data_IF_780473961033
#
_entry.id   IF_780473961033
#
_cell.length_a   1.000
_cell.length_b   1.000
_cell.length_c   1.000
_cell.angle_alpha   90.00
_cell.angle_beta   90.00
_cell.angle_gamma   90.00
#
_symmetry.space_group_name_H-M   'P 1'
#
loop_
_entity.id
_entity.type
_entity.pdbx_description
1 polymer ?
#
# COMPACT_ATOMS: atom_id res chain seq x y z
N UNK A 1 3.81 -3.09 -20.33
CA UNK A 1 5.01 -3.80 -20.06
C UNK A 1 5.69 -3.43 -18.67
N UNK A 2 6.29 -4.45 -17.87
CA UNK A 2 6.99 -3.83 -16.69
C UNK A 2 8.22 -3.23 -16.86
N UNK A 3 8.81 -1.96 -16.56
CA UNK A 3 10.00 -1.59 -16.60
C UNK A 3 11.16 -2.45 -16.06
N UNK A 4 12.06 -1.88 -16.41
CA UNK A 4 13.56 -2.64 -15.75
C UNK A 4 14.36 -1.62 -15.02
N UNK A 5 13.44 -0.71 -14.61
CA UNK A 5 14.08 0.26 -13.25
C UNK A 5 13.52 -0.18 -12.02
N UNK A 6 13.39 0.55 -10.84
CA UNK A 6 13.07 0.86 -9.46
C UNK A 6 12.55 1.73 -9.24
N UNK A 7 11.78 2.12 -8.61
CA UNK A 7 11.29 3.43 -8.54
C UNK A 7 11.74 3.78 -7.14
N UNK A 8 12.30 4.92 -7.14
CA UNK A 8 12.54 5.57 -5.70
C UNK A 8 12.09 7.29 -5.58
N UNK A 9 11.86 7.22 -4.40
CA UNK A 9 10.39 8.00 -3.59
C UNK A 9 11.63 9.14 -3.04
N UNK A 10 12.02 9.61 -3.09
CA UNK A 10 13.15 10.74 -2.26
C UNK A 10 12.66 11.27 -1.03
N UNK A 11 10.94 11.28 -1.04
CA UNK A 11 10.27 11.73 0.73
C UNK A 11 9.81 10.46 1.06
N UNK A 12 9.89 9.35 0.80
CA UNK A 12 9.48 7.67 1.67
C UNK A 12 10.72 7.32 2.35
N UNK A 13 10.48 6.68 3.75
CA UNK A 13 12.09 6.72 4.16
C UNK A 13 11.22 4.48 4.71
N UNK A 14 12.26 3.81 3.71
CA UNK A 14 13.38 4.00 3.02
C UNK A 14 13.01 4.37 1.63
N UNK A 15 13.83 5.63 0.80
CA UNK A 15 13.47 5.71 -0.26
C UNK A 15 12.83 4.70 -1.65
N UNK A 16 13.19 3.37 -1.12
CA UNK A 16 13.04 2.23 -2.74
C UNK A 16 11.60 1.96 -1.73
N UNK A 17 10.91 2.61 -0.93
CA UNK A 17 9.70 2.11 -0.60
C UNK A 17 8.28 3.49 -0.82
N UNK A 18 8.66 3.44 -2.49
CA UNK A 18 7.45 4.69 -3.35
C UNK A 18 5.91 4.61 -2.17
N UNK A 19 5.53 5.98 -1.76
CA UNK A 19 4.31 6.12 -0.92
C UNK A 19 3.69 6.68 -2.16
N UNK A 20 2.10 5.30 -2.18
CA UNK A 20 1.37 6.23 -3.11
C UNK A 20 -0.06 6.69 -2.52
N UNK A 21 -0.27 8.13 -2.64
CA UNK A 21 -1.90 9.13 -2.48
C UNK A 21 -2.67 9.45 -3.35
N UNK A 22 -2.14 9.77 -4.57
CA UNK A 22 -2.71 9.56 -5.71
C UNK A 22 -3.31 8.41 -6.40
N UNK A 23 -4.73 8.40 -6.41
CA UNK A 23 -5.07 7.09 -7.42
C UNK A 23 -5.74 7.68 -8.35
N UNK A 24 -5.92 6.79 -9.79
CA UNK A 24 -6.76 7.47 -10.84
C UNK A 24 -8.56 7.21 -10.11
N UNK A 25 -8.61 7.74 -11.58
CA UNK A 25 -10.37 7.12 -11.66
C UNK A 25 -10.92 6.01 -11.99
N UNK A 26 -11.03 4.48 -10.87
CA UNK A 26 -11.32 3.54 -11.78
C UNK A 26 -11.96 3.02 -10.00
N UNK A 27 -12.97 2.35 -9.86
CA UNK A 27 -13.98 1.47 -9.19
C UNK A 27 -12.69 0.70 -8.33
N UNK A 28 -11.65 0.24 -8.76
CA UNK A 28 -10.79 -0.54 -7.56
C UNK A 28 -10.40 0.37 -6.29
N UNK A 29 -10.22 1.86 -6.97
CA UNK A 29 -9.72 3.17 -6.23
C UNK A 29 -10.38 4.13 -6.11
N UNK A 30 -11.61 4.05 -6.35
CA UNK A 30 -12.55 5.05 -5.91
C UNK A 30 -12.38 5.30 -4.17
N UNK A 31 -12.68 4.48 -3.61
CA UNK A 31 -12.68 4.97 -2.13
C UNK A 31 -10.95 5.25 -1.98
N UNK A 32 -9.94 5.69 -2.15
CA UNK A 32 -9.15 5.58 -1.98
C UNK A 32 -8.55 7.05 -1.57
N UNK A 33 -9.31 7.84 -1.81
CA UNK A 33 -9.40 9.34 -1.50
C UNK A 33 -8.77 9.63 0.21
N UNK A 34 -7.44 10.00 0.00
CA UNK A 34 -6.78 10.43 1.28
C UNK A 34 -5.91 8.93 1.63
N UNK A 35 -6.42 7.85 1.12
CA UNK A 35 -5.45 6.63 1.43
C UNK A 35 -3.85 6.67 1.43
N UNK A 36 -3.00 5.62 2.00
CA UNK A 36 -1.51 5.54 2.01
C UNK A 36 -1.51 3.98 1.33
N UNK A 37 -0.52 3.75 0.62
CA UNK A 37 -0.30 2.61 0.29
C UNK A 37 1.10 2.41 -0.24
N UNK A 38 2.28 1.64 0.66
CA UNK A 38 3.36 1.41 0.28
C UNK A 38 3.96 0.17 -0.83
N UNK A 39 4.82 0.38 -1.12
CA UNK A 39 4.87 -0.32 -2.91
C UNK A 39 6.98 -0.70 -2.77
N UNK A 40 7.26 -1.55 -1.92
CA UNK A 40 8.81 -1.59 -1.88
C UNK A 40 9.30 -2.07 -3.21
N UNK A 41 10.20 -1.76 -3.81
CA UNK A 41 11.07 -1.93 -4.47
C UNK A 41 10.21 -1.76 -5.68
N UNK A 42 9.43 -1.43 -6.27
CA UNK A 42 8.19 -1.14 -6.94
C UNK A 42 8.81 -0.59 -8.51
N UNK A 43 8.46 -1.26 -9.76
CA UNK A 43 9.20 -1.53 -11.03
C UNK A 43 8.13 -0.14 -11.53
N UNK A 44 7.93 0.89 -12.50
CA UNK A 44 7.10 1.34 -13.55
C UNK A 44 6.43 0.31 -14.24
N UNK A 45 5.38 0.45 -14.65
CA UNK A 45 4.58 -0.40 -15.70
C UNK A 45 4.45 0.80 -16.58
N UNK A 46 4.59 0.31 -18.07
CA UNK A 46 4.42 1.14 -18.68
C UNK A 46 3.43 0.74 -20.26
N UNK A 47 2.41 1.86 -20.63
CA UNK A 47 2.28 1.10 -21.63
C UNK A 47 3.07 0.73 -23.04
N UNK A 48 2.25 -0.17 -23.67
CA UNK A 48 3.38 -0.70 -24.92
C UNK A 48 2.65 -0.16 -26.01
N UNK A 49 3.88 0.67 -27.58
CA UNK A 49 3.13 1.12 -28.14
C UNK A 49 1.85 0.04 -28.84
N UNK A 50 2.25 -0.66 -28.95
CA UNK A 50 1.05 -2.04 -29.45
C UNK A 50 -0.02 -2.24 -28.57
N UNK A 51 -0.89 -1.44 -28.04
CA UNK A 51 -2.26 -2.62 -27.23
C UNK A 51 -2.74 -3.37 -28.05
N UNK A 52 -3.84 -4.57 -28.27
CA UNK A 52 -4.55 -5.02 -28.46
C UNK A 52 -5.91 -4.46 -29.40
N UNK A 53 -6.52 -4.33 -30.89
CA UNK A 53 -7.76 -3.57 -30.63
C UNK A 53 -8.74 -3.96 -29.48
N UNK A 54 -9.60 -3.48 -28.66
CA UNK A 54 -10.70 -3.93 -27.83
C UNK A 54 -9.57 -3.63 -26.93
N UNK A 55 -9.05 -3.95 -26.25
CA UNK A 55 -8.07 -3.15 -25.22
C UNK A 55 -8.03 -1.84 -24.16
N UNK A 56 -9.02 -1.72 -23.28
CA UNK A 56 -9.01 -0.43 -22.28
C UNK A 56 -8.22 -0.67 -21.25
N UNK A 57 -7.03 0.11 -21.10
CA UNK A 57 -6.10 0.26 -20.12
C UNK A 57 -6.41 1.88 -19.08
N UNK A 58 -6.60 1.27 -18.57
CA UNK A 58 -6.47 2.68 -17.20
C UNK A 58 -5.54 2.59 -16.05
N UNK A 59 -5.22 3.93 -15.74
CA UNK A 59 -3.85 3.52 -14.60
C UNK A 59 -4.76 3.55 -13.38
N UNK A 60 -4.19 2.80 -12.66
CA UNK A 60 -4.77 2.86 -11.20
C UNK A 60 -4.32 3.89 -10.21
N UNK A 61 -2.86 3.68 -9.68
CA UNK A 61 -2.10 4.89 -9.27
C UNK A 61 -0.55 5.04 -9.89
N UNK A 62 -0.11 6.33 -9.16
CA UNK A 62 1.59 6.56 -9.64
C UNK A 62 2.47 6.83 -8.36
N UNK A 63 3.41 7.02 -8.43
CA UNK A 63 4.64 7.47 -7.25
C UNK A 63 4.54 8.91 -7.30
N UNK A 64 4.92 9.49 -6.31
CA UNK A 64 5.00 11.34 -5.98
C UNK A 64 5.88 11.97 -7.56
N UNK A 65 5.65 12.93 -7.71
CA UNK A 65 6.15 13.69 -8.65
C UNK A 65 7.52 13.83 -8.96
N UNK A 66 8.40 13.88 -6.99
CA UNK A 66 9.84 14.00 -6.95
C UNK A 66 10.49 12.78 -7.04
N UNK A 67 9.69 11.02 -7.30
CA UNK A 67 10.27 9.87 -7.78
C UNK A 67 10.75 9.92 -8.74
N UNK A 68 11.98 9.12 -9.81
CA UNK A 68 12.50 8.43 -10.60
C UNK A 68 12.52 7.23 -10.86
N UNK A 69 12.68 7.36 -11.72
CA UNK A 69 13.09 5.54 -12.35
C UNK A 69 14.17 5.62 -12.62
N UNK A 70 14.94 4.21 -11.25
CA UNK A 70 16.22 3.87 -11.09
C UNK A 70 17.08 2.57 -12.02
N UNK A 71 17.35 2.55 -13.11
CA UNK A 71 18.47 1.24 -13.46
C UNK A 71 19.74 1.10 -13.39
N UNK A 72 20.32 2.02 -12.20
CA UNK A 72 21.73 1.81 -11.75
C UNK A 72 21.51 1.33 -10.27
N UNK A 73 20.99 0.36 -9.79
CA UNK A 73 21.14 0.11 -8.20
C UNK A 73 22.30 0.51 -7.37
N UNK A 74 23.37 0.25 -8.26
CA UNK A 74 24.60 0.22 -7.52
C UNK A 74 25.47 1.68 -7.83
N UNK A 75 24.72 2.31 -8.29
CA UNK A 75 25.12 3.85 -8.07
C UNK A 75 24.42 5.00 -6.77
N UNK A 76 23.21 4.15 -6.55
CA UNK A 76 22.19 4.95 -5.83
C UNK A 76 22.96 5.34 -4.56
N UNK A 77 23.54 4.46 -3.82
CA UNK A 77 24.27 4.87 -2.82
C UNK A 77 25.27 6.22 -2.37
N UNK A 78 25.80 6.79 -4.23
CA UNK A 78 26.72 7.71 -3.81
C UNK A 78 25.62 8.84 -4.16
N UNK A 79 24.16 8.82 -4.83
CA UNK A 79 23.84 9.45 -5.37
C UNK A 79 22.60 10.04 -4.81
N UNK A 80 22.03 11.55 -4.85
CA UNK A 80 21.06 11.83 -4.19
C UNK A 80 20.14 11.93 -5.00
N UNK A 81 19.78 12.03 -6.13
CA UNK A 81 18.94 12.48 -7.26
C UNK A 81 19.17 11.64 -8.54
N UNK A 82 18.09 11.93 -9.29
CA UNK A 82 17.73 11.04 -10.58
C UNK A 82 18.85 11.66 -11.34
N UNK A 83 19.42 10.87 -12.51
CA UNK A 83 20.86 10.73 -12.90
C UNK A 83 19.94 11.70 -14.25
N UNK A 84 20.69 12.95 -15.20
CA UNK A 84 19.82 13.54 -16.66
C UNK A 84 19.18 12.76 -17.36
N UNK A 85 19.38 11.44 -17.35
CA UNK A 85 18.83 10.37 -18.45
C UNK A 85 17.88 9.40 -17.44
N UNK A 86 17.48 9.39 -16.62
CA UNK A 86 16.62 8.97 -16.13
C UNK A 86 15.11 9.60 -16.11
N UNK A 87 14.53 8.64 -16.04
CA UNK A 87 12.47 9.47 -16.16
C UNK A 87 12.45 9.65 -14.80
N UNK A 88 11.85 11.15 -14.70
CA UNK A 88 11.40 11.38 -13.78
C UNK A 88 9.59 10.83 -13.23
N UNK A 89 8.69 10.98 -12.07
CA UNK A 89 7.80 10.96 -11.48
C UNK A 89 6.96 11.86 -12.38
N UNK A 90 5.76 12.12 -12.28
CA UNK A 90 5.01 10.51 -11.28
C UNK A 90 5.14 9.47 -12.35
N UNK A 91 5.42 8.12 -11.79
CA UNK A 91 5.32 6.62 -12.58
C UNK A 91 4.32 6.22 -12.55
N UNK A 92 3.84 5.62 -13.32
CA UNK A 92 2.59 4.71 -13.14
C UNK A 92 3.19 2.99 -12.39
N UNK A 93 2.72 2.49 -11.43
CA UNK A 93 2.80 1.71 -10.57
C UNK A 93 1.75 0.52 -10.69
N UNK A 94 0.73 0.99 -11.30
CA UNK A 94 -0.47 -0.10 -11.77
C UNK A 94 -1.32 0.53 -12.67
N UNK A 95 -1.81 -0.73 -13.31
CA UNK A 95 -2.50 -0.74 -14.34
C UNK A 95 -4.06 -1.76 -14.14
N UNK A 96 -5.17 -0.95 -14.48
CA UNK A 96 -6.13 -2.09 -15.04
C UNK A 96 -6.28 -2.36 -16.44
N UNK A 97 -7.18 -3.36 -16.78
CA UNK A 97 -6.96 -3.55 -18.27
C UNK A 97 -8.21 -4.75 -18.33
N UNK A 98 -8.99 -3.90 -19.51
CA UNK A 98 -10.69 -4.75 -19.60
C UNK A 98 -10.15 -4.87 -21.11
N UNK A 99 -10.48 -6.63 -21.68
CA UNK A 99 -10.37 -6.51 -22.98
C UNK A 99 -11.71 -6.75 -23.08
N UNK A 100 -12.52 -6.10 -24.64
CA UNK A 100 -13.92 -5.85 -25.20
C UNK A 100 -13.56 -7.45 -26.09
N UNK A 101 -14.44 -8.63 -25.60
CA UNK A 101 -14.73 -9.92 -26.35
C UNK A 101 -14.99 -9.46 -27.48
N UNK A 102 -14.02 -9.75 -28.91
CA UNK A 102 -14.08 -9.93 -30.13
C UNK A 102 -15.25 -10.80 -30.54
N UNK A 103 -16.69 -9.71 -31.07
CA UNK A 103 -17.74 -10.29 -31.10
C UNK A 103 -17.38 -11.70 -31.83
N UNK A 104 -17.49 -13.28 -31.03
CA UNK A 104 -17.40 -14.84 -31.48
C UNK A 104 -19.68 -14.12 -31.76
N UNK A 105 -19.57 -15.17 -33.11
CA UNK A 105 -21.08 -15.26 -33.85
C UNK A 105 -21.04 -16.31 -33.26
N UNK A 106 -21.11 -16.86 -32.10
CA UNK A 106 -21.63 -17.80 -31.51
C UNK A 106 -22.69 -17.33 -30.41
N UNK A 107 -24.20 -17.94 -31.26
CA UNK A 107 -25.04 -18.11 -30.13
C UNK A 107 -25.06 -18.84 -29.20
N UNK A 108 -24.25 -18.03 -28.20
CA UNK A 108 -24.51 -18.97 -26.52
C UNK A 108 -25.68 -17.91 -25.86
N UNK A 109 -26.83 -18.36 -25.29
CA UNK A 109 -27.35 -18.16 -24.63
C UNK A 109 -26.81 -17.51 -23.58
N UNK A 110 -25.35 -16.71 -22.80
CA UNK A 110 -25.07 -16.15 -21.79
C UNK A 110 -24.96 -15.00 -22.13
N UNK A 111 -26.22 -13.86 -22.02
CA UNK A 111 -26.32 -12.64 -21.83
C UNK A 111 -25.29 -11.85 -21.74
N UNK A 112 -24.49 -11.97 -20.89
CA UNK A 112 -22.94 -11.66 -20.75
C UNK A 112 -21.86 -11.03 -21.40
N UNK A 113 -21.50 -10.31 -22.02
CA UNK A 113 -19.94 -10.03 -22.75
C UNK A 113 -18.71 -10.53 -22.20
N UNK A 114 -18.41 -11.58 -22.74
CA UNK A 114 -17.08 -12.52 -22.44
C UNK A 114 -15.57 -11.58 -21.95
N UNK A 115 -15.63 -10.82 -20.55
CA UNK A 115 -14.83 -9.81 -21.39
C UNK A 115 -13.59 -9.82 -20.12
N UNK A 116 -12.38 -10.14 -20.67
CA UNK A 116 -11.36 -10.78 -19.76
C UNK A 116 -10.88 -9.36 -19.36
N UNK A 117 -10.46 -9.38 -18.04
CA UNK A 117 -10.17 -8.00 -16.66
C UNK A 117 -8.71 -8.47 -16.53
N UNK A 118 -7.72 -7.87 -16.07
CA UNK A 118 -6.68 -7.97 -15.82
C UNK A 118 -6.39 -7.05 -14.52
N UNK A 119 -5.35 -6.91 -13.61
CA UNK A 119 -4.83 -5.96 -13.56
C UNK A 119 -3.13 -6.36 -13.48
N UNK A 120 -1.93 -5.34 -13.90
CA UNK A 120 -0.62 -5.64 -13.17
C UNK A 120 -0.37 -4.34 -12.16
N UNK A 121 0.74 -4.43 -11.47
CA UNK A 121 1.26 -3.72 -10.49
C UNK A 121 2.61 -4.21 -10.61
N UNK A 122 3.27 -3.39 -10.83
CA UNK A 122 4.85 -3.18 -10.63
C UNK A 122 5.77 -3.75 -9.21
N UNK A 123 5.20 -4.31 -8.24
CA UNK A 123 5.33 -4.64 -7.13
C UNK A 123 4.31 -6.19 -6.78
N UNK A 124 5.33 -6.90 -5.95
CA UNK A 124 4.49 -8.24 -5.75
C UNK A 124 4.51 -8.31 -4.32
N UNK A 125 5.42 -7.35 -3.98
CA UNK A 125 5.70 -7.59 -1.76
C UNK A 125 5.05 -6.47 -1.46
N UNK A 126 4.14 -6.10 -2.11
CA UNK A 126 3.04 -4.26 -1.51
C UNK A 126 1.74 -5.27 -0.45
N UNK A 127 1.71 -6.65 -1.12
CA UNK A 127 0.55 -7.91 -0.39
C UNK A 127 1.19 -8.73 0.80
N UNK A 128 2.31 -8.36 0.54
CA UNK A 128 3.26 -9.50 2.03
C UNK A 128 2.57 -9.06 3.71
N UNK A 129 2.58 -10.27 4.09
CA UNK A 129 2.01 -10.61 5.37
C UNK A 129 2.31 -9.30 6.32
N UNK A 130 3.47 -8.76 6.36
CA UNK A 130 4.03 -7.43 6.73
C UNK A 130 2.99 -6.13 6.73
N UNK A 131 3.20 -6.48 5.46
CA UNK A 131 2.32 -4.71 4.50
C UNK A 131 0.57 -4.66 4.83
N UNK A 132 -0.12 -5.83 4.23
CA UNK A 132 -1.18 -6.47 4.79
C UNK A 132 -1.75 -6.17 6.22
N UNK A 133 -0.12 -6.29 7.27
CA UNK A 133 -0.50 -6.19 8.78
C UNK A 133 -0.49 -4.78 9.25
N UNK A 134 0.05 -3.99 8.03
CA UNK A 134 0.76 -2.61 8.35
C UNK A 134 -0.76 -1.42 8.48
N UNK A 135 -0.83 -0.23 9.00
CA UNK A 135 -1.78 0.77 9.00
C UNK A 135 -1.78 1.34 7.70
N UNK A 136 -1.66 0.95 6.69
CA UNK A 136 -1.70 0.92 5.38
C UNK A 136 -2.67 0.42 4.30
N UNK A 137 -3.62 1.01 3.36
CA UNK A 137 -4.59 0.26 2.89
C UNK A 137 -4.03 -0.28 1.97
N UNK A 138 -2.98 -1.54 2.19
CA UNK A 138 -2.72 -2.55 0.73
C UNK A 138 -3.36 -3.79 0.88
N UNK A 139 -4.16 -4.67 1.91
CA UNK A 139 -4.75 -5.40 1.86
C UNK A 139 -6.19 -5.27 1.21
N UNK A 140 -6.49 -3.72 1.45
CA UNK A 140 -8.23 -3.19 0.91
C UNK A 140 -7.72 -2.98 -0.68
N UNK A 141 -6.60 -2.17 -0.67
CA UNK A 141 -5.99 -2.36 -2.48
C UNK A 141 -6.35 -3.47 -2.74
N UNK A 142 -5.86 -4.74 -2.65
CA UNK A 142 -5.20 -5.51 -3.68
C UNK A 142 -6.79 -7.07 -3.52
N UNK A 143 -7.61 -6.66 -2.05
CA UNK A 143 -8.83 -7.15 -2.06
C UNK A 143 -9.70 -6.68 -3.21
N UNK A 144 -9.68 -5.37 -3.51
CA UNK A 144 -10.76 -4.67 -4.54
C UNK A 144 -10.26 -4.99 -5.69
N UNK A 145 -8.61 -5.27 -6.22
CA UNK A 145 -8.25 -5.96 -7.35
C UNK A 145 -9.20 -7.43 -7.57
N UNK A 146 -8.70 -7.34 -6.80
CA UNK A 146 -9.32 -8.72 -6.86
C UNK A 146 -10.98 -9.54 -7.01
N UNK A 147 -11.56 -8.11 -6.32
CA UNK A 147 -13.19 -8.51 -6.76
C UNK A 147 -13.27 -8.00 -7.95
N UNK A 148 -12.34 -7.06 -8.51
CA UNK A 148 -12.51 -6.61 -10.17
C UNK A 148 -12.38 -7.46 -11.06
N UNK A 149 -11.36 -7.75 -11.33
CA UNK A 149 -11.31 -9.57 -11.82
C UNK A 149 -11.88 -10.26 -11.77
N UNK A 150 -12.71 -10.55 -10.85
CA UNK A 150 -13.77 -11.63 -10.54
C UNK A 150 -15.28 -11.48 -11.20
N UNK A 151 -15.09 -9.55 -11.18
CA UNK A 151 -16.30 -9.08 -11.87
C UNK A 151 -17.54 -9.11 -10.64
N UNK A 152 -16.79 -9.63 -9.28
CA UNK A 152 -17.88 -9.09 -8.59
C UNK A 152 -17.76 -7.87 -8.16
N UNK A 153 -18.41 -7.05 -9.13
CA UNK A 153 -18.89 -5.33 -8.82
C UNK A 153 -19.88 -5.07 -7.25
N UNK A 154 -20.32 -6.01 -6.69
CA UNK A 154 -20.96 -5.23 -5.69
C UNK A 154 -20.62 -5.70 -4.54
N UNK A 155 -19.25 -6.40 -4.19
CA UNK A 155 -18.31 -6.37 -3.50
C UNK A 155 -17.22 -4.81 -3.06
N UNK A 156 -17.38 -4.65 -4.36
CA UNK A 156 -16.30 -3.08 -4.60
C UNK A 156 -16.60 -2.12 -3.69
N UNK A 157 -18.17 -1.39 -3.83
CA UNK A 157 -18.75 -0.86 -3.27
C UNK A 157 -18.79 -1.30 -1.03
N UNK A 158 -17.81 -2.55 -0.43
CA UNK A 158 -17.88 -2.42 0.59
C UNK A 158 -16.98 -1.31 1.11
N UNK A 159 -16.94 -0.07 2.00
CA UNK A 159 -16.37 1.14 2.01
C UNK A 159 -15.39 -0.06 3.14
N UNK A 160 -13.92 0.42 3.00
CA UNK A 160 -13.34 -0.41 4.17
C UNK A 160 -13.69 0.05 5.22
N UNK A 161 -14.06 -1.03 6.27
CA UNK A 161 -14.27 -0.86 7.77
C UNK A 161 -13.35 0.13 7.99
N UNK A 162 -13.19 1.06 8.51
CA UNK A 162 -12.62 1.98 9.67
C UNK A 162 -11.71 0.74 10.55
N UNK A 163 -10.33 0.28 10.27
CA UNK A 163 -9.94 -0.32 11.26
C UNK A 163 -10.30 0.15 12.15
N UNK A 164 -10.92 -0.18 12.88
CA UNK A 164 -11.16 0.55 14.61
C UNK A 164 -9.81 0.33 15.33
N UNK A 165 -8.30 0.62 15.30
CA UNK A 165 -7.32 0.87 15.35
C UNK A 165 -7.08 0.75 16.96
N UNK A 166 -7.15 -0.92 17.91
CA UNK A 166 -7.72 -1.11 19.03
C UNK A 166 -6.36 -0.86 19.54
N UNK A 167 -5.62 -0.47 18.84
CA UNK A 167 -3.80 0.11 19.39
C UNK A 167 -4.16 1.30 20.40
N UNK A 168 -3.75 1.07 21.47
CA UNK A 168 -3.65 1.74 22.67
C UNK A 168 -2.18 3.09 22.58
N UNK A 169 -2.35 3.90 21.90
CA UNK A 169 -1.52 4.66 21.52
C UNK A 169 -1.37 5.90 22.88
N UNK A 170 -0.56 5.47 23.66
CA UNK A 170 -0.07 6.06 24.47
C UNK A 170 0.70 7.30 24.26
N UNK A 171 0.29 8.70 24.88
CA UNK A 171 1.03 9.66 24.83
C UNK A 171 1.95 9.41 25.61
N UNK A 172 3.40 10.80 25.00
CA UNK A 172 4.19 10.23 25.69
C UNK A 172 4.65 10.88 27.25
N UNK A 173 3.39 11.47 27.53
CA UNK A 173 2.89 11.91 29.08
C UNK A 173 2.33 10.66 30.01
N UNK A 174 1.67 9.94 29.24
CA UNK A 174 0.82 8.68 29.06
C UNK A 174 1.85 7.71 29.57
N UNK A 175 2.71 7.49 29.07
CA UNK A 175 3.88 6.43 28.58
C UNK A 175 4.65 6.80 30.17
N UNK A 176 5.05 7.93 30.34
CA UNK A 176 6.03 8.52 31.58
C UNK A 176 5.10 8.31 32.86
N UNK A 177 3.52 8.69 33.05
CA UNK A 177 3.35 8.16 33.75
C UNK A 177 2.75 6.49 34.40
N UNK A 178 2.54 5.68 33.43
CA UNK A 178 2.86 4.48 33.74
C UNK A 178 4.30 3.84 33.75
N UNK A 179 5.24 4.10 33.39
CA UNK A 179 6.48 3.88 33.58
C UNK A 179 6.48 4.66 35.36
N UNK A 180 6.47 5.55 35.75
CA UNK A 180 6.46 6.04 37.14
C UNK A 180 5.73 5.47 38.01
N UNK A 181 4.14 4.86 37.87
CA UNK A 181 3.46 4.08 38.55
C UNK A 181 3.99 3.02 38.29
N UNK A 182 4.56 1.75 37.29
CA UNK A 182 5.05 0.89 37.50
C UNK A 182 6.76 0.41 38.43
N UNK A 183 7.21 1.50 37.73
CA UNK A 183 8.70 1.75 38.71
C UNK A 183 9.22 2.07 40.14
N UNK A 184 8.03 3.26 40.40
CA UNK A 184 8.08 3.69 41.60
C UNK A 184 7.31 3.55 43.37
N UNK A 185 5.77 3.49 42.15
CA UNK A 185 4.75 3.49 43.48
C UNK A 185 4.34 2.04 43.63
N UNK A 186 4.43 1.17 42.76
CA UNK A 186 4.18 -0.45 43.03
C UNK A 186 5.52 -1.07 44.18
N UNK A 187 6.54 -0.62 43.42
CA UNK A 187 7.89 -1.24 44.97
C UNK A 187 7.79 -0.47 45.61
N UNK A 188 7.80 0.80 46.03
CA UNK A 188 7.45 1.93 46.81
C UNK A 188 6.20 1.44 48.03
N UNK A 189 4.73 0.72 47.84
CA UNK A 189 3.95 0.38 48.60
C UNK A 189 4.44 -1.29 49.06
N UNK A 190 5.13 -1.90 48.36
CA UNK A 190 5.46 -3.33 49.01
C UNK A 190 6.67 -2.97 49.75
N UNK A 191 7.31 -2.24 49.92
CA UNK A 191 8.51 -1.80 50.82
C UNK A 191 7.95 -1.23 52.06
N UNK A 192 7.13 -0.04 51.92
CA UNK A 192 6.43 0.28 53.08
C UNK A 192 5.48 -0.59 53.83
N UNK A 193 4.89 -1.29 53.18
CA UNK A 193 3.81 -2.30 53.67
C UNK A 193 4.85 -3.26 54.27
N UNK A 194 6.17 -4.29 54.00
CA UNK A 194 7.01 -4.46 54.33
C UNK A 194 7.82 -4.63 55.98
N UNK A 195 8.14 -3.03 55.59
CA UNK A 195 8.94 -2.41 57.04
C UNK A 195 7.96 -2.24 58.10
N UNK A 196 6.59 -1.61 57.58
CA UNK A 196 5.56 -1.40 58.88
C UNK A 196 4.83 -3.06 59.58
N UNK A 197 5.00 -4.26 58.39
CA UNK A 197 4.78 -5.43 58.83
C UNK A 197 6.12 -5.77 59.72
N UNK A 198 7.04 -5.78 59.75
CA UNK A 198 8.52 -5.84 60.23
C UNK A 198 8.92 -4.94 61.86
N UNK A 199 8.26 -3.89 61.60
CA UNK A 199 8.21 -3.04 62.75
C UNK A 199 7.12 -3.34 63.90
N UNK A 200 5.79 -3.58 63.23
CA UNK A 200 4.67 -4.17 63.65
C UNK A 200 5.22 -5.26 64.95
N UNK A 201 6.16 -6.11 64.05
CA UNK A 201 6.54 -7.43 65.11
C UNK A 201 7.72 -7.22 66.05
N UNK A 202 8.10 -6.40 65.86
CA UNK A 202 9.19 -6.08 66.99
C UNK A 202 8.60 -5.39 68.47
#
# INVERSE_FOLDING_TARGET
SLGDDVVVDPLSVPPLYPMVRTYGAHPIVESFSNALSLFPLARSVERTASVPSGAEVRELFSSEAESWAETRMDELRDRKGPAPDQRQGPLTLAVAVSLASAESESESESDEPDSGRFVVVGDSDFITNELASAPVLNADLFLNMVNWVAEDEDLIAIRPREAEDRRIFLSSQQMTNVLLFSLLIVPGVILVTGISVWWGRR
#
